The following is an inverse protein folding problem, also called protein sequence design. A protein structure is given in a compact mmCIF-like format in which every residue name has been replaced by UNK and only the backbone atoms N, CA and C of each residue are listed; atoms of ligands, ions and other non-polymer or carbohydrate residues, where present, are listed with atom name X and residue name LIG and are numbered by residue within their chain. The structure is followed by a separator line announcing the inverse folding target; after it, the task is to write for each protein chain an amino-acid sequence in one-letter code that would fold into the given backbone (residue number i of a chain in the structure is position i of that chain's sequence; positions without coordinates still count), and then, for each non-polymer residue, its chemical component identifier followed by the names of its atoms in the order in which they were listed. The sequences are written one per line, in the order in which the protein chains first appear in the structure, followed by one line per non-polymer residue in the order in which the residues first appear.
data_IF_323969702277
#
_entry.id   IF_323969702277
#
_cell.length_a   1.000
_cell.length_b   1.000
_cell.length_c   1.000
_cell.angle_alpha   90.00
_cell.angle_beta   90.00
_cell.angle_gamma   90.00
#
_symmetry.space_group_name_H-M   'P 1'
#
loop_
_entity.id
_entity.type
_entity.pdbx_description
1 polymer ?
#
# COMPACT_ATOMS: atom_id res chain seq x y z
N UNK A 1 3.17 -6.12 7.89
CA UNK A 1 2.47 -7.35 6.85
C UNK A 1 3.01 -8.47 7.07
N UNK A 2 1.72 -9.34 6.68
CA UNK A 2 2.20 -10.66 6.93
C UNK A 2 1.98 -11.49 5.94
N UNK A 3 2.67 -12.32 5.13
CA UNK A 3 2.37 -13.06 3.65
C UNK A 3 1.02 -13.89 4.04
N UNK A 4 0.95 -14.43 4.95
CA UNK A 4 -0.31 -15.70 5.20
C UNK A 4 -1.66 -14.25 5.16
N UNK A 5 -1.67 -13.53 6.04
CA UNK A 5 -2.76 -12.43 6.03
C UNK A 5 -3.11 -11.98 4.52
N UNK A 6 -2.56 -12.18 3.99
CA UNK A 6 -2.18 -11.36 1.81
C UNK A 6 -2.91 -12.23 1.45
N UNK A 7 -2.81 -13.74 1.76
CA UNK A 7 -3.04 -14.97 1.13
C UNK A 7 -4.85 -14.96 0.90
N UNK A 8 -5.03 -15.18 2.61
CA UNK A 8 -6.15 -14.95 3.34
C UNK A 8 -7.41 -13.97 2.68
N UNK A 9 -6.84 -12.81 2.24
CA UNK A 9 -7.43 -12.01 1.77
C UNK A 9 -7.79 -12.00 0.60
N UNK A 10 -6.79 -12.26 0.07
CA UNK A 10 -7.11 -12.22 -1.40
C UNK A 10 -7.99 -13.61 -2.13
N UNK A 11 -7.82 -15.14 -0.84
CA UNK A 11 -8.56 -16.08 -1.17
C UNK A 11 -10.74 -15.25 -0.76
N UNK A 12 -10.56 -14.32 0.20
CA UNK A 12 -11.73 -13.98 0.45
C UNK A 12 -12.23 -12.84 -0.74
N UNK A 13 -11.53 -12.54 -1.65
CA UNK A 13 -11.92 -11.81 -2.65
C UNK A 13 -12.03 -12.45 -3.94
N UNK A 14 -11.79 -13.69 -3.69
CA UNK A 14 -11.61 -14.54 -4.91
C UNK A 14 -10.87 -14.43 -6.07
N UNK A 15 -9.64 -13.29 -5.36
CA UNK A 15 -8.50 -13.15 -6.25
C UNK A 15 -7.36 -14.36 -6.04
N UNK A 16 -6.49 -14.60 -7.46
CA UNK A 16 -5.25 -15.78 -7.43
C UNK A 16 -4.04 -14.68 -6.97
N UNK A 17 -4.01 -15.25 -5.60
CA UNK A 17 -2.49 -14.44 -4.60
C UNK A 17 -1.68 -14.36 -5.54
N UNK A 18 -0.61 -13.17 -5.83
CA UNK A 18 0.55 -13.05 -6.54
C UNK A 18 1.58 -12.47 -4.64
N UNK A 19 2.95 -13.74 -5.42
CA UNK A 19 3.86 -13.19 -4.64
C UNK A 19 4.43 -11.78 -5.12
N UNK A 20 4.55 -12.02 -5.93
CA UNK A 20 4.77 -10.48 -6.96
C UNK A 20 4.32 -9.54 -6.61
N UNK A 21 2.91 -9.59 -6.51
CA UNK A 21 1.96 -8.27 -5.84
C UNK A 21 2.44 -7.63 -4.84
N UNK A 22 2.48 -8.89 -4.12
CA UNK A 22 2.95 -8.54 -2.00
C UNK A 22 4.40 -8.11 -1.97
N UNK A 23 5.30 -8.87 -2.91
CA UNK A 23 6.71 -7.99 -3.12
C UNK A 23 6.64 -6.52 -3.35
N UNK A 24 6.10 -6.36 -4.34
CA UNK A 24 6.00 -5.26 -5.00
C UNK A 24 5.27 -4.25 -3.77
N UNK A 25 4.50 -4.44 -3.24
CA UNK A 25 3.46 -3.86 -1.79
C UNK A 25 4.67 -3.53 -0.81
N UNK A 26 5.40 -4.59 -0.36
CA UNK A 26 6.56 -4.73 0.60
C UNK A 26 7.51 -3.55 0.53
N UNK A 27 8.08 -3.65 -0.92
CA UNK A 27 9.13 -2.86 -1.38
C UNK A 27 8.71 -1.37 -0.97
N UNK A 28 7.33 -1.04 -1.45
CA UNK A 28 6.59 0.42 -1.50
C UNK A 28 6.88 1.04 0.00
N UNK A 29 6.41 -0.16 0.75
CA UNK A 29 6.39 0.28 2.39
C UNK A 29 7.78 0.48 3.16
N UNK A 30 8.71 -0.15 2.40
CA UNK A 30 10.27 -0.35 2.76
C UNK A 30 10.73 1.17 2.52
N UNK A 31 10.46 1.77 1.46
CA UNK A 31 11.03 2.64 0.49
C UNK A 31 11.31 4.05 2.31
N UNK A 32 12.52 4.64 2.41
CA UNK A 32 12.56 5.41 3.59
C UNK A 32 12.53 6.81 3.39
N UNK A 33 11.55 6.98 1.81
CA UNK A 33 11.26 8.54 2.22
C UNK A 33 9.31 8.82 2.77
N UNK A 34 8.85 7.66 3.62
CA UNK A 34 7.63 7.33 4.14
C UNK A 34 8.52 7.37 5.69
N UNK A 35 8.67 8.49 7.04
CA UNK A 35 8.91 8.00 8.09
C UNK A 35 7.58 7.82 8.73
N UNK A 36 6.45 8.14 8.11
CA UNK A 36 4.96 7.73 8.75
C UNK A 36 4.41 6.72 8.52
N UNK A 37 4.70 5.87 7.48
CA UNK A 37 4.10 5.01 6.39
C UNK A 37 5.13 3.83 6.51
N UNK A 38 5.71 3.42 7.49
CA UNK A 38 5.94 2.28 7.72
C UNK A 38 5.18 0.98 7.67
N UNK A 39 6.03 -0.35 7.80
CA UNK A 39 5.20 -1.67 8.51
C UNK A 39 4.31 -1.66 9.42
N UNK A 40 5.06 -0.98 10.30
CA UNK A 40 4.41 -0.70 11.38
C UNK A 40 2.70 0.08 11.65
N UNK A 41 2.96 0.87 10.72
CA UNK A 41 1.75 1.83 10.58
C UNK A 41 0.42 0.81 10.13
N UNK A 42 0.91 -0.35 8.86
CA UNK A 42 0.16 -0.90 8.21
C UNK A 42 -0.75 -1.85 9.59
N UNK A 43 0.47 -2.34 10.44
CA UNK A 43 -0.11 -3.62 10.95
C UNK A 43 -0.85 -2.99 12.21
N UNK A 44 -0.28 -1.87 12.81
CA UNK A 44 -1.80 -0.84 13.51
C UNK A 44 -2.70 -0.59 12.85
N UNK A 45 -2.65 -0.50 11.69
CA UNK A 45 -4.32 0.17 11.13
C UNK A 45 -4.91 -1.64 11.51
N UNK A 46 -4.39 -2.57 10.97
CA UNK A 46 -4.78 -3.98 10.55
C UNK A 46 -5.57 -4.60 11.60
N UNK A 47 -4.97 -4.08 13.14
CA UNK A 47 -4.59 -4.75 14.23
C UNK A 47 -6.21 -3.93 14.91
N UNK A 48 -6.30 -2.26 14.41
CA UNK A 48 -7.53 -1.64 14.69
C UNK A 48 -9.00 -2.62 14.02
N UNK A 49 -7.99 -3.26 12.93
CA UNK A 49 -9.00 -3.50 11.87
C UNK A 49 -10.29 -5.05 12.83
N UNK A 50 -8.67 -5.83 13.09
CA UNK A 50 -8.90 -7.09 14.06
C UNK A 50 -10.13 -6.87 15.12
N UNK A 51 -9.93 -5.46 15.90
CA UNK A 51 -10.61 -5.42 17.05
C UNK A 51 -12.16 -4.88 16.46
N UNK A 52 -12.51 -4.01 15.07
CA UNK A 52 -13.75 -3.90 14.81
C UNK A 52 -14.93 -4.51 13.56
N UNK A 53 -13.38 -6.26 13.39
CA UNK A 53 -13.69 -6.74 12.35
C UNK A 53 -15.33 -7.34 12.96
N UNK A 54 -15.59 -7.54 13.67
CA UNK A 54 -16.94 -8.65 14.02
C UNK A 54 -18.49 -6.97 14.31
N UNK A 55 -18.04 -6.08 13.93
CA UNK A 55 -18.91 -4.90 13.78
C UNK A 55 -19.42 -4.73 12.15
N UNK A 56 -18.52 -5.07 11.13
CA UNK A 56 -18.59 -4.87 10.42
C UNK A 56 -18.59 -5.81 8.73
N UNK A 57 -19.74 -6.00 8.46
CA UNK A 57 -19.57 -7.29 7.17
C UNK A 57 -19.36 -6.81 6.11
N UNK A 58 -18.47 -5.47 6.32
CA UNK A 58 -17.48 -5.39 4.78
C UNK A 58 -16.12 -5.63 5.03
N UNK A 59 -15.79 -6.33 5.74
CA UNK A 59 -14.65 -6.47 6.53
C UNK A 59 -13.31 -6.33 5.50
N UNK A 60 -13.97 -7.35 4.39
CA UNK A 60 -12.75 -7.87 3.48
C UNK A 60 -12.49 -6.41 2.51
N UNK A 61 -13.27 -5.64 1.82
CA UNK A 61 -13.25 -4.80 1.50
C UNK A 61 -12.32 -3.17 2.55
N UNK A 62 -12.50 -3.13 3.67
CA UNK A 62 -11.83 -2.17 4.08
C UNK A 62 -10.71 -2.88 4.59
N UNK A 63 -10.35 -3.96 4.85
CA UNK A 63 -8.69 -4.50 4.60
C UNK A 63 -8.04 -4.27 3.59
N UNK A 64 -9.14 -4.40 2.11
CA UNK A 64 -8.37 -4.19 0.97
C UNK A 64 -7.80 -2.81 0.95
N UNK A 65 -8.81 -1.91 1.31
CA UNK A 65 -8.79 -0.32 0.90
C UNK A 65 -7.36 0.16 2.34
N UNK A 66 -7.26 -1.25 3.33
CA UNK A 66 -6.27 -0.41 4.30
C UNK A 66 -4.98 -0.74 3.33
N UNK A 67 -4.66 -1.93 2.75
CA UNK A 67 -3.49 -2.54 2.16
C UNK A 67 -3.29 -1.61 0.57
N UNK A 68 -4.75 -1.13 0.51
CA UNK A 68 -4.40 -0.30 -1.20
C UNK A 68 -4.26 1.05 -0.74
N UNK A 69 -4.13 1.35 0.22
CA UNK A 69 -4.68 3.13 1.00
C UNK A 69 -3.31 4.03 0.59
N UNK A 70 -2.29 3.21 0.84
CA UNK A 70 -0.85 3.94 0.65
C UNK A 70 0.10 3.46 -0.44
N UNK A 71 -0.45 2.65 -1.07
CA UNK A 71 0.16 1.54 -2.26
C UNK A 71 -0.12 2.93 -3.02
N UNK A 72 -1.52 2.77 -3.39
CA UNK A 72 -2.21 3.77 -4.67
C UNK A 72 -1.80 5.45 -4.00
N UNK A 73 -1.74 5.40 -2.99
CA UNK A 73 -1.19 7.04 -2.00
C UNK A 73 0.39 7.24 -2.65
N UNK A 74 0.87 6.92 -4.02
CA UNK A 74 1.55 7.44 -4.46
C UNK A 74 1.38 9.02 -4.56
N UNK A 75 1.98 9.87 -3.20
CA UNK A 75 2.34 11.34 -4.07
C UNK A 75 2.76 11.66 -5.51
N UNK A 76 2.24 12.04 -6.31
CA UNK A 76 2.69 12.28 -7.38
C UNK A 76 3.99 12.51 -7.88
N UNK A 77 4.63 12.26 -8.48
CA UNK A 77 5.93 12.63 -9.22
C UNK A 77 6.75 13.41 -8.50
N UNK A 78 8.04 12.92 -7.67
CA UNK A 78 9.55 13.58 -7.94
C UNK A 78 9.77 13.00 -9.37
N UNK A 79 9.55 14.18 -9.97
CA UNK A 79 10.29 14.16 -11.29
C UNK A 79 9.44 15.66 -11.71
N UNK A 80 9.64 16.36 -11.00
CA UNK A 80 9.61 17.74 -11.41
C UNK A 80 10.69 18.59 -11.05
N UNK A 81 11.33 18.42 -12.10
CA UNK A 81 11.93 19.46 -12.24
C UNK A 81 13.45 19.09 -12.90
N UNK A 82 13.83 18.59 -14.01
CA UNK A 82 14.64 18.09 -14.62
C UNK A 82 14.05 18.61 -16.06
N UNK A 83 13.47 19.38 -16.53
CA UNK A 83 13.63 19.93 -17.94
C UNK A 83 13.34 21.68 -17.96
N UNK A 84 14.40 22.54 -17.47
CA UNK A 84 14.48 23.76 -17.94
C UNK A 84 15.17 23.89 -19.27
N UNK A 85 14.74 23.50 -20.08
CA UNK A 85 15.49 23.98 -21.71
C UNK A 85 15.98 25.65 -21.41
N UNK A 86 17.64 25.73 -21.28
CA UNK A 86 18.01 26.77 -21.98
C UNK A 86 18.86 26.60 -23.55
N UNK A 87 17.95 26.11 -24.06
CA UNK A 87 18.45 26.23 -25.58
C UNK A 87 17.26 27.33 -26.38
N UNK A 88 17.97 28.60 -25.74
CA UNK A 88 18.09 29.71 -26.97
C UNK A 88 18.89 29.63 -27.83
N UNK A 89 18.89 29.49 -28.84
CA UNK A 89 20.05 30.37 -30.01
C UNK A 89 21.12 31.60 -29.77
N UNK A 90 21.93 31.38 -29.77
CA UNK A 90 23.03 32.48 -30.36
C UNK A 90 23.82 31.99 -31.59
#
# INVERSE_FOLDING_TARGET
MNQSRWLDLMKSLGVAPSLETYNKLKRAYSEPHRYYHTEVHINDCLSELDSVINLTENAVEVETAIWFHDAIYRPYAFDNERVRRDHVLS
#
